data_IF_462697501038
#
_entry.id   IF_462697501038
#
_cell.length_a   1.000
_cell.length_b   1.000
_cell.length_c   1.000
_cell.angle_alpha   90.00
_cell.angle_beta   90.00
_cell.angle_gamma   90.00
#
_symmetry.space_group_name_H-M   'P 1'
#
loop_
_entity.id
_entity.type
_entity.pdbx_description
1 polymer ?
#
# COMPACT_ATOMS: atom_id res chain seq x y z
N UNK A 1 8.47 38.80 -18.03
CA UNK A 1 9.38 39.06 -16.53
C UNK A 1 10.05 37.63 -15.85
N UNK A 2 11.23 38.11 -15.81
CA UNK A 2 12.11 37.23 -14.80
C UNK A 2 11.73 36.71 -13.93
N UNK A 3 11.68 35.27 -13.32
CA UNK A 3 10.87 34.94 -12.21
C UNK A 3 12.42 34.88 -10.95
N UNK A 4 13.74 35.45 -11.23
CA UNK A 4 14.85 36.11 -10.47
C UNK A 4 14.54 37.46 -9.86
N UNK A 5 13.39 38.07 -10.70
CA UNK A 5 12.95 39.74 -10.21
C UNK A 5 11.97 39.39 -9.21
N UNK A 6 11.34 38.17 -9.21
CA UNK A 6 10.28 38.16 -8.25
C UNK A 6 10.74 38.66 -6.68
N UNK A 7 9.95 38.95 -5.83
CA UNK A 7 10.54 38.76 -4.35
C UNK A 7 10.23 37.30 -3.63
N UNK A 8 11.10 37.26 -3.02
CA UNK A 8 11.46 36.41 -2.25
C UNK A 8 9.58 35.16 -1.92
N UNK A 9 9.14 36.22 -1.26
CA UNK A 9 7.78 35.37 -0.82
C UNK A 9 7.24 35.08 -1.93
N UNK A 10 7.22 35.79 -2.86
CA UNK A 10 6.24 34.85 -4.20
C UNK A 10 7.32 33.86 -4.55
N UNK A 11 8.36 33.55 -4.83
CA UNK A 11 9.33 32.49 -5.30
C UNK A 11 8.72 31.25 -4.03
N UNK A 12 8.62 31.53 -2.74
CA UNK A 12 8.32 30.41 -2.04
C UNK A 12 6.77 29.96 -2.66
N UNK A 13 5.87 30.86 -2.65
CA UNK A 13 4.61 30.94 -2.74
C UNK A 13 4.67 29.76 -4.31
N UNK A 14 5.27 30.03 -4.82
CA UNK A 14 5.40 29.47 -6.18
C UNK A 14 5.83 27.50 -6.09
N UNK A 15 6.78 27.84 -5.58
CA UNK A 15 7.48 25.95 -4.54
C UNK A 15 6.10 25.46 -3.88
N UNK A 16 5.44 26.46 -3.03
CA UNK A 16 4.23 25.97 -2.39
C UNK A 16 2.70 25.49 -2.91
N UNK A 17 3.00 26.37 -4.38
CA UNK A 17 2.05 25.74 -5.18
C UNK A 17 2.13 24.75 -6.30
N UNK A 18 3.48 23.99 -6.05
CA UNK A 18 3.88 22.69 -6.91
C UNK A 18 2.96 21.73 -6.24
N UNK A 19 2.63 20.59 -7.03
CA UNK A 19 2.09 19.66 -6.75
C UNK A 19 2.86 18.34 -6.10
N UNK A 20 3.90 18.41 -6.73
CA UNK A 20 4.85 16.75 -7.13
C UNK A 20 6.50 17.87 -6.08
N UNK A 21 7.05 16.35 -5.43
CA UNK A 21 8.42 16.99 -4.24
C UNK A 21 9.72 17.08 -5.81
N UNK A 22 9.45 16.23 -6.63
CA UNK A 22 10.27 16.12 -7.99
C UNK A 22 9.95 17.62 -8.81
N UNK A 23 9.18 18.63 -8.83
CA UNK A 23 8.78 19.53 -9.26
C UNK A 23 9.63 20.97 -8.46
N UNK A 24 9.42 20.41 -7.29
CA UNK A 24 10.49 21.16 -6.42
C UNK A 24 11.95 21.01 -6.69
N UNK A 25 12.27 19.83 -6.75
CA UNK A 25 13.25 19.62 -6.91
C UNK A 25 14.17 20.08 -8.07
N UNK A 26 13.54 19.33 -9.11
CA UNK A 26 13.51 19.98 -10.35
C UNK A 26 13.88 21.45 -10.90
N UNK A 27 12.90 22.39 -10.46
CA UNK A 27 12.75 23.77 -10.24
C UNK A 27 13.66 24.64 -9.63
N UNK A 28 14.24 24.17 -8.39
CA UNK A 28 15.45 24.36 -7.53
C UNK A 28 17.10 23.96 -8.55
N UNK A 29 16.93 23.29 -9.29
CA UNK A 29 18.24 22.81 -9.91
C UNK A 29 18.31 23.37 -11.22
N UNK A 30 17.55 24.63 -11.52
CA UNK A 30 17.60 25.80 -13.09
C UNK A 30 18.22 26.80 -12.31
N UNK A 31 18.43 27.41 -11.38
CA UNK A 31 19.62 28.05 -11.32
C UNK A 31 20.31 28.31 -9.69
N UNK A 32 21.54 28.65 -8.88
CA UNK A 32 21.94 28.73 -7.76
C UNK A 32 21.22 29.68 -6.90
N UNK A 33 20.26 30.40 -7.21
CA UNK A 33 19.74 31.04 -6.35
C UNK A 33 18.15 30.57 -5.83
N UNK A 34 17.27 29.87 -6.80
CA UNK A 34 16.31 28.78 -6.92
C UNK A 34 16.99 27.81 -5.48
N UNK A 35 18.16 27.05 -5.76
CA UNK A 35 18.45 26.15 -5.15
C UNK A 35 18.97 26.58 -3.90
N UNK A 36 19.16 27.97 -3.70
CA UNK A 36 19.11 28.39 -2.08
C UNK A 36 17.88 28.78 -1.78
N UNK A 37 16.97 29.08 -2.11
CA UNK A 37 15.21 29.27 -1.55
C UNK A 37 15.07 28.05 -1.16
N UNK A 38 15.11 26.79 -1.82
CA UNK A 38 14.69 25.82 -1.50
C UNK A 38 15.19 24.59 -0.42
N UNK A 39 16.92 25.40 -0.69
CA UNK A 39 17.62 24.88 0.74
C UNK A 39 17.32 25.84 1.99
N UNK A 40 16.83 27.14 1.76
CA UNK A 40 16.61 27.72 2.89
C UNK A 40 14.94 27.34 3.58
N UNK A 41 14.45 27.08 2.97
CA UNK A 41 12.91 27.22 3.11
C UNK A 41 12.31 25.48 2.76
N UNK A 42 13.24 24.80 2.76
CA UNK A 42 12.62 23.19 2.52
C UNK A 42 11.89 22.58 2.68
N UNK A 43 11.48 22.72 4.35
CA UNK A 43 10.56 21.78 5.23
C UNK A 43 9.13 22.59 4.89
N UNK A 44 9.21 24.05 4.77
CA UNK A 44 8.08 24.94 4.58
C UNK A 44 7.32 24.28 3.33
N UNK A 45 8.39 24.25 1.89
CA UNK A 45 7.77 23.82 0.69
C UNK A 45 7.79 22.36 1.03
N UNK A 46 8.58 21.85 1.47
CA UNK A 46 8.15 20.12 1.25
C UNK A 46 6.22 19.91 2.16
N UNK A 47 6.98 20.21 3.35
CA UNK A 47 5.76 20.02 4.17
C UNK A 47 3.85 21.00 3.17
N UNK A 48 4.06 22.09 2.57
CA UNK A 48 3.05 22.43 1.27
C UNK A 48 2.73 21.01 0.41
N UNK A 49 3.48 20.78 0.11
CA UNK A 49 3.38 19.59 -0.89
C UNK A 49 2.97 19.15 -0.61
N UNK A 50 3.39 18.06 0.31
CA UNK A 50 2.70 16.99 1.03
C UNK A 50 1.22 16.70 1.48
N UNK A 51 1.31 18.37 1.95
CA UNK A 51 -0.54 18.48 2.45
C UNK A 51 -1.39 18.96 1.30
N UNK A 52 -0.95 19.06 0.57
CA UNK A 52 -1.76 19.83 -0.77
C UNK A 52 -1.83 18.74 -1.87
N UNK A 53 -0.81 17.73 -2.35
CA UNK A 53 -0.84 16.79 -3.20
C UNK A 53 -1.83 15.28 -2.71
N UNK A 54 -2.43 15.04 -3.39
CA UNK A 54 -3.69 14.36 -3.17
C UNK A 54 -2.50 12.26 -3.05
N UNK A 55 -1.90 12.19 -3.76
CA UNK A 55 -0.68 11.32 -3.52
C UNK A 55 -0.37 10.92 -2.08
N UNK A 56 -0.11 11.86 -1.45
CA UNK A 56 0.16 12.20 0.19
C UNK A 56 -0.94 11.79 1.15
N UNK A 57 -1.99 11.42 0.36
CA UNK A 57 -2.64 12.38 1.84
C UNK A 57 -2.34 10.97 2.99
N UNK A 58 -2.44 9.43 2.05
CA UNK A 58 -2.03 8.62 3.81
C UNK A 58 -0.71 8.26 4.26
N UNK A 59 -0.40 9.72 3.56
CA UNK A 59 1.51 9.65 4.29
C UNK A 59 1.40 9.87 5.84
N UNK A 60 0.98 10.76 6.55
CA UNK A 60 1.20 11.40 8.05
C UNK A 60 0.19 10.52 8.35
N UNK A 61 -0.85 9.71 7.80
CA UNK A 61 -1.53 8.27 8.82
C UNK A 61 -0.69 6.84 8.78
N UNK A 62 0.28 6.65 7.54
CA UNK A 62 1.53 5.94 7.83
C UNK A 62 2.76 6.08 8.67
N UNK A 63 2.96 7.32 8.91
CA UNK A 63 3.92 7.68 10.08
C UNK A 63 3.43 7.81 11.11
N UNK A 64 2.16 7.83 11.57
CA UNK A 64 1.83 7.86 12.98
C UNK A 64 1.53 5.78 13.06
N UNK A 65 1.06 5.48 12.52
CA UNK A 65 1.40 4.07 12.69
C UNK A 65 2.55 3.30 12.77
N UNK A 66 3.60 3.76 12.05
CA UNK A 66 4.98 3.41 12.09
C UNK A 66 5.48 4.00 13.13
N UNK A 67 5.22 5.37 13.78
CA UNK A 67 5.71 5.41 15.10
C UNK A 67 4.74 4.83 16.00
N UNK A 68 4.26 4.07 16.26
CA UNK A 68 3.17 3.21 17.41
C UNK A 68 4.11 1.99 17.16
N UNK A 69 4.54 1.44 16.35
CA UNK A 69 5.01 0.17 16.41
C UNK A 69 6.81 0.33 16.64
N UNK A 70 7.69 1.85 16.49
CA UNK A 70 9.57 1.63 16.88
C UNK A 70 8.87 2.63 18.43
N UNK A 71 8.01 2.88 18.92
CA UNK A 71 7.76 3.41 20.34
C UNK A 71 7.28 2.02 20.74
N UNK A 72 6.94 0.89 20.62
CA UNK A 72 6.51 -0.01 21.01
C UNK A 72 7.68 -1.46 20.34
N UNK A 73 9.07 -1.18 21.28
CA UNK A 73 9.72 -2.44 21.00
C UNK A 73 9.24 -3.94 20.85
N UNK A 74 9.40 -4.46 19.91
CA UNK A 74 9.33 -6.14 20.01
C UNK A 74 9.43 -6.86 20.90
N UNK A 75 9.49 -6.39 22.01
CA UNK A 75 9.28 -7.26 23.55
C UNK A 75 8.26 -7.65 24.03
N UNK A 76 7.40 -6.70 24.04
CA UNK A 76 5.88 -6.85 24.21
C UNK A 76 5.23 -7.72 23.77
N UNK A 77 4.43 -8.80 24.05
CA UNK A 77 3.31 -9.62 23.15
C UNK A 77 2.05 -9.10 22.59
N UNK A 78 1.55 -8.45 23.26
CA UNK A 78 0.44 -7.39 23.29
C UNK A 78 0.79 -6.00 23.57
N UNK A 79 -0.25 -5.56 22.84
CA UNK A 79 -0.31 -3.75 23.18
C UNK A 79 -1.85 -3.77 24.12
N UNK A 80 -2.20 -2.83 24.89
CA UNK A 80 -3.15 -2.49 25.57
C UNK A 80 -4.27 -1.65 24.47
N UNK A 81 -5.59 -2.08 24.10
CA UNK A 81 -5.85 -1.24 23.43
C UNK A 81 -6.17 0.49 23.48
N UNK A 82 -6.06 1.23 24.36
CA UNK A 82 -6.31 1.95 25.62
C UNK A 82 -4.60 3.15 24.71
N UNK A 83 -3.79 2.16 24.60
CA UNK A 83 -2.77 2.47 24.31
C UNK A 83 -2.25 2.62 22.82
N UNK A 84 -2.56 1.42 22.34
CA UNK A 84 -3.28 1.65 20.22
C UNK A 84 -3.41 2.96 20.17
N UNK A 85 -5.10 2.65 19.98
CA UNK A 85 -6.15 3.41 19.26
C UNK A 85 -6.34 4.48 19.65
N UNK A 86 -6.27 4.90 20.71
CA UNK A 86 -6.52 6.16 21.74
C UNK A 86 -5.21 7.07 21.07
N UNK A 87 -4.07 6.59 20.91
CA UNK A 87 -2.61 7.33 20.61
C UNK A 87 -2.75 7.61 19.25
N UNK A 88 -3.13 7.16 18.49
CA UNK A 88 -3.23 7.33 16.76
C UNK A 88 -4.93 8.33 16.34
N UNK A 89 -4.52 9.30 16.72
CA UNK A 89 -5.60 10.50 16.65
C UNK A 89 -5.41 10.79 15.10
N UNK A 90 -6.80 10.96 14.59
CA UNK A 90 -6.72 11.23 13.40
C UNK A 90 -6.13 11.84 12.60
N UNK A 91 -5.05 11.81 11.54
CA UNK A 91 -4.12 12.01 10.95
C UNK A 91 -4.26 13.76 10.51
N UNK A 92 -3.46 14.49 10.84
CA UNK A 92 -3.89 16.23 10.81
C UNK A 92 -2.44 16.79 10.75
N UNK A 93 -2.00 17.75 9.55
CA UNK A 93 -1.04 18.72 9.49
C UNK A 93 0.06 18.83 10.19
N UNK A 94 -1.13 19.19 11.85
CA UNK A 94 -0.09 19.61 12.87
C UNK A 94 0.94 18.72 13.12
N UNK A 95 0.43 17.13 12.90
CA UNK A 95 1.57 15.77 12.95
C UNK A 95 2.37 16.18 12.19
N UNK A 96 2.57 16.80 11.14
CA UNK A 96 3.71 16.59 10.63
C UNK A 96 5.29 17.60 10.94
N UNK A 97 5.58 17.16 11.51
CA UNK A 97 7.26 17.78 12.10
C UNK A 97 8.16 16.90 10.89
N UNK A 98 9.46 18.23 11.34
CA UNK A 98 10.43 18.11 10.44
C UNK A 98 10.87 16.62 10.28
N UNK A 99 11.20 15.97 11.19
CA UNK A 99 11.80 14.96 11.04
C UNK A 99 10.32 13.63 9.83
N UNK A 100 9.50 13.44 10.32
CA UNK A 100 8.47 13.04 9.17
C UNK A 100 8.22 13.39 7.67
N UNK A 101 8.06 15.00 7.68
CA UNK A 101 8.03 15.57 6.16
C UNK A 101 9.54 14.60 5.68
N UNK A 102 10.76 14.88 6.05
CA UNK A 102 11.65 13.99 5.28
C UNK A 102 11.62 12.63 5.45
N UNK A 103 10.71 11.79 6.10
CA UNK A 103 10.66 10.24 5.75
C UNK A 103 10.03 9.92 4.81
N UNK A 104 8.68 11.39 4.57
CA UNK A 104 7.69 10.93 3.52
C UNK A 104 8.63 11.25 2.49
N UNK A 105 9.67 12.39 2.25
CA UNK A 105 10.11 12.50 1.13
C UNK A 105 11.16 11.18 0.65
N UNK A 106 11.68 10.86 1.39
CA UNK A 106 12.31 9.79 1.35
C UNK A 106 11.64 7.99 0.77
N UNK A 107 10.27 8.15 1.44
CA UNK A 107 9.39 7.23 0.97
C UNK A 107 8.98 7.51 -0.27
N UNK A 108 8.64 8.83 -0.83
CA UNK A 108 8.25 9.12 -2.27
C UNK A 108 9.42 8.81 -3.17
N UNK A 109 10.49 9.05 -2.94
CA UNK A 109 11.67 8.62 -3.66
C UNK A 109 12.02 7.25 -3.84
N UNK A 110 12.21 6.59 -2.48
CA UNK A 110 12.13 5.10 -2.36
C UNK A 110 10.92 4.05 -3.37
N UNK A 111 10.28 4.22 -3.36
CA UNK A 111 8.81 3.91 -4.20
C UNK A 111 8.96 3.74 -5.23
N UNK A 112 9.68 4.87 -6.02
CA UNK A 112 10.56 5.08 -7.58
C UNK A 112 10.83 3.48 -8.12
N UNK A 113 11.55 2.97 -6.67
CA UNK A 113 12.45 1.69 -7.35
C UNK A 113 11.45 0.48 -7.57
N UNK A 114 10.35 0.64 -6.72
CA UNK A 114 9.13 -0.20 -7.14
C UNK A 114 8.63 -0.26 -8.36
N UNK A 115 8.19 1.26 -8.82
CA UNK A 115 7.32 1.77 -9.40
C UNK A 115 8.28 1.58 -11.10
N UNK A 116 10.01 1.31 -11.01
CA UNK A 116 10.66 1.07 -11.99
C UNK A 116 10.79 -0.29 -12.60
N UNK A 117 10.30 -1.10 -11.22
CA UNK A 117 10.19 -2.56 -11.61
C UNK A 117 8.89 -2.77 -12.71
N UNK A 118 8.00 -2.19 -11.56
CA UNK A 118 6.58 -1.95 -12.60
C UNK A 118 6.25 -1.59 -13.57
N UNK A 119 7.44 -0.59 -14.17
CA UNK A 119 7.08 -0.33 -15.58
C UNK A 119 8.38 -0.95 -16.42
N UNK A 120 8.32 -2.46 -16.22
CA UNK A 120 9.40 -2.97 -17.17
C UNK A 120 8.45 -3.82 -17.75
N UNK A 121 8.56 -3.32 -19.36
CA UNK A 121 7.88 -4.26 -20.23
C UNK A 121 7.87 -5.78 -20.45
N UNK A 122 8.97 -6.27 -19.96
CA UNK A 122 9.21 -8.14 -19.72
C UNK A 122 8.97 -8.72 -18.32
N UNK A 123 8.29 -7.60 -17.45
CA UNK A 123 7.59 -8.69 -16.46
C UNK A 123 5.76 -8.46 -16.45
N UNK A 124 4.95 -7.67 -17.64
CA UNK A 124 4.13 -7.84 -18.10
C UNK A 124 3.89 -9.25 -19.35
N UNK A 125 4.91 -9.39 -19.54
CA UNK A 125 4.95 -10.45 -21.07
C UNK A 125 5.41 -11.66 -20.56
N UNK A 126 6.23 -11.77 -19.55
CA UNK A 126 6.46 -13.19 -18.09
C UNK A 126 5.47 -13.67 -17.13
N UNK A 127 4.30 -13.06 -17.20
CA UNK A 127 3.58 -13.54 -16.42
C UNK A 127 2.25 -14.84 -16.62
N UNK A 128 3.16 -15.73 -16.98
CA UNK A 128 3.24 -17.26 -17.23
C UNK A 128 3.96 -17.66 -15.91
N UNK A 129 3.62 -18.76 -15.23
CA UNK A 129 4.20 -19.41 -14.35
C UNK A 129 5.68 -19.92 -14.88
N UNK A 130 6.29 -20.29 -16.07
CA UNK A 130 7.47 -21.16 -16.61
C UNK A 130 8.17 -19.89 -16.63
N UNK A 131 9.25 -19.87 -15.81
CA UNK A 131 10.44 -19.21 -16.43
C UNK A 131 10.81 -17.46 -16.27
N UNK A 132 11.29 -16.72 -15.75
CA UNK A 132 11.31 -15.52 -15.63
C UNK A 132 13.29 -15.52 -15.50
N UNK A 133 13.69 -14.55 -16.66
CA UNK A 133 14.91 -14.71 -16.91
C UNK A 133 15.46 -14.05 -15.39
N UNK A 134 16.99 -14.18 -14.67
CA UNK A 134 17.45 -14.08 -13.55
C UNK A 134 17.70 -12.56 -13.50
N UNK A 135 17.28 -11.60 -12.49
CA UNK A 135 17.93 -10.63 -12.86
C UNK A 135 19.44 -10.26 -12.22
N UNK A 136 20.11 -10.25 -13.53
CA UNK A 136 21.54 -10.51 -14.02
C UNK A 136 21.73 -8.67 -13.85
N UNK A 137 22.79 -8.87 -13.51
CA UNK A 137 23.53 -7.14 -13.71
C UNK A 137 23.78 -6.62 -14.80
N UNK A 138 23.86 -7.52 -15.83
CA UNK A 138 23.74 -7.55 -17.02
C UNK A 138 22.36 -6.90 -17.69
N UNK A 139 21.23 -6.94 -16.69
CA UNK A 139 19.90 -5.73 -17.25
C UNK A 139 19.86 -4.72 -16.64
N UNK A 140 20.90 -4.11 -16.90
CA UNK A 140 21.13 -2.68 -16.86
C UNK A 140 20.20 -1.93 -18.38
N UNK A 141 18.88 -2.19 -17.83
CA UNK A 141 17.93 -1.56 -18.49
C UNK A 141 18.55 -0.55 -19.12
N UNK A 142 18.32 -0.48 -20.07
CA UNK A 142 19.13 1.33 -20.48
C UNK A 142 18.06 1.96 -19.80
N UNK A 143 17.87 2.50 -18.96
CA UNK A 143 17.36 3.52 -18.24
C UNK A 143 16.84 4.81 -19.42
N UNK A 144 15.72 4.23 -19.94
CA UNK A 144 15.06 5.14 -20.34
C UNK A 144 14.25 5.80 -20.15
N UNK A 145 15.05 7.58 -19.53
CA UNK A 145 14.88 8.63 -18.58
C UNK A 145 13.46 9.20 -18.78
N UNK A 146 12.62 8.98 -20.04
CA UNK A 146 12.02 9.90 -20.37
C UNK A 146 10.39 9.04 -20.79
N UNK A 147 10.29 7.69 -20.23
CA UNK A 147 8.54 7.57 -19.88
C UNK A 147 8.20 8.05 -18.42
N UNK A 148 7.93 9.20 -18.69
CA UNK A 148 6.84 9.96 -17.84
C UNK A 148 6.47 9.38 -16.65
N UNK A 149 6.86 10.39 -15.40
CA UNK A 149 6.66 9.62 -14.04
C UNK A 149 5.28 10.42 -13.53
N UNK A 150 4.67 10.27 -15.17
CA UNK A 150 2.94 11.09 -14.59
C UNK A 150 2.11 9.88 -13.80
N UNK A 151 2.58 8.82 -14.22
CA UNK A 151 1.30 7.39 -13.38
C UNK A 151 1.94 7.41 -12.14
N UNK A 152 3.26 7.63 -11.71
CA UNK A 152 3.70 7.73 -10.47
C UNK A 152 3.44 8.05 -9.36
N UNK A 153 2.79 9.56 -9.54
CA UNK A 153 1.69 9.65 -8.23
C UNK A 153 0.70 8.25 -7.84
N UNK A 154 -0.01 7.79 -8.92
CA UNK A 154 -1.69 7.23 -8.75
C UNK A 154 -0.69 5.69 -8.05
N UNK A 155 0.40 5.30 -8.63
CA UNK A 155 0.89 4.10 -8.40
C UNK A 155 0.95 4.44 -6.49
N UNK A 156 1.71 5.24 -6.10
CA UNK A 156 2.03 5.70 -5.36
C UNK A 156 0.96 5.83 -3.97
N UNK A 157 -0.13 6.55 -4.59
CA UNK A 157 -1.33 6.80 -3.74
C UNK A 157 -2.04 5.28 -3.34
N UNK A 158 -1.91 4.51 -4.59
CA UNK A 158 -2.73 2.84 -4.41
C UNK A 158 -1.65 2.56 -3.36
N UNK A 159 -0.60 1.96 -3.41
CA UNK A 159 0.47 1.85 -2.60
C UNK A 159 -0.02 1.88 -1.42
N UNK A 160 0.36 3.28 -0.93
CA UNK A 160 0.20 3.42 0.62
C UNK A 160 -1.39 3.55 0.62
N UNK A 161 -2.12 3.67 0.19
CA UNK A 161 -3.58 3.25 0.70
C UNK A 161 -3.64 1.53 1.69
N UNK A 162 -3.22 1.16 0.54
CA UNK A 162 -3.29 -0.32 1.00
C UNK A 162 -2.37 -1.10 1.87
N UNK A 163 -0.95 0.04 2.13
CA UNK A 163 -0.37 -0.18 3.14
C UNK A 163 -0.43 0.47 4.41
N UNK A 164 -1.28 1.42 4.59
CA UNK A 164 -1.87 2.29 5.44
C UNK A 164 -3.08 1.18 6.27
N UNK A 165 -3.83 0.13 5.34
CA UNK A 165 -4.68 -0.74 5.82
C UNK A 165 -4.04 -1.79 6.28
N UNK A 166 -2.97 -2.58 5.56
CA UNK A 166 -2.08 -3.25 6.02
C UNK A 166 -1.65 -2.76 7.73
N UNK A 167 -1.13 -1.82 7.72
CA UNK A 167 -0.82 -1.36 9.02
C UNK A 167 -1.41 -1.54 10.28
N UNK A 168 -3.07 -0.76 9.64
CA UNK A 168 -4.18 -1.32 10.81
C UNK A 168 -4.34 -2.33 11.27
N UNK A 169 -4.59 -3.41 10.24
CA UNK A 169 -4.72 -4.99 10.61
C UNK A 169 -3.55 -5.27 11.51
N UNK A 170 -2.77 -4.86 11.15
CA UNK A 170 -1.66 -5.08 12.08
C UNK A 170 -1.43 -5.31 13.17
N UNK A 171 -2.11 -3.54 13.81
CA UNK A 171 -2.01 -3.38 14.62
C UNK A 171 -3.56 -4.08 15.57
N UNK A 172 -4.57 -4.43 15.01
CA UNK A 172 -5.69 -4.97 15.23
C UNK A 172 -5.09 -6.41 16.18
N UNK A 173 -4.07 -7.00 15.29
CA UNK A 173 -3.54 -8.49 15.68
C UNK A 173 -3.22 -8.18 16.72
N UNK A 174 -2.05 -7.65 17.07
CA UNK A 174 -1.28 -6.66 17.86
C UNK A 174 -2.20 -6.38 19.11
N UNK A 175 -3.16 -6.09 19.46
CA UNK A 175 -3.91 -5.41 20.48
C UNK A 175 -4.83 -6.66 21.07
N UNK A 176 -4.60 -6.05 22.88
CA UNK A 176 -5.01 -6.72 23.52
C UNK A 176 -6.37 -6.07 23.65
N UNK A 177 -8.34 -6.77 23.48
CA UNK A 177 -9.04 -6.83 23.97
C UNK A 177 -9.72 -7.28 24.79
N UNK A 178 -10.07 -6.30 26.01
CA UNK A 178 -10.69 -7.02 26.93
C UNK A 178 -12.02 -7.68 26.79
N UNK A 179 -12.88 -6.96 25.77
CA UNK A 179 -13.94 -7.81 25.21
C UNK A 179 -14.21 -8.50 23.02
N UNK A 180 -14.88 -9.28 23.19
CA UNK A 180 -14.47 -10.15 22.09
C UNK A 180 -15.79 -8.89 21.11
N UNK A 181 -17.17 -7.81 22.26
CA UNK A 181 -17.62 -7.12 20.74
C UNK A 181 -16.60 -6.43 20.83
N UNK A 182 -15.51 -5.85 21.14
CA UNK A 182 -14.83 -4.59 20.43
C UNK A 182 -13.85 -5.21 19.84
N UNK A 183 -13.31 -6.53 19.92
CA UNK A 183 -12.65 -7.06 18.58
C UNK A 183 -13.30 -6.93 17.51
N UNK A 184 -14.93 -7.50 17.67
CA UNK A 184 -16.22 -7.70 16.44
C UNK A 184 -15.75 -6.67 15.74
N UNK A 185 -16.44 -5.15 16.63
CA UNK A 185 -16.54 -3.92 16.03
C UNK A 185 -15.08 -3.70 15.12
N UNK A 186 -14.04 -3.81 15.82
CA UNK A 186 -12.79 -3.42 15.18
C UNK A 186 -12.32 -3.94 13.85
N UNK A 187 -12.64 -5.35 13.44
CA UNK A 187 -12.68 -6.02 12.38
C UNK A 187 -13.75 -5.76 11.47
N UNK A 188 -14.66 -5.72 11.87
CA UNK A 188 -15.85 -5.12 11.15
C UNK A 188 -15.97 -3.89 10.24
N UNK A 189 -15.23 -3.33 10.92
CA UNK A 189 -14.54 -1.65 10.57
C UNK A 189 -13.27 -2.02 9.80
N UNK A 190 -12.58 -2.52 9.36
CA UNK A 190 -11.71 -3.11 8.88
C UNK A 190 -11.65 -3.78 7.05
N UNK A 191 -12.84 -4.67 7.73
CA UNK A 191 -13.87 -5.46 6.37
C UNK A 191 -14.13 -4.46 5.69
N UNK A 192 -14.86 -3.03 6.27
CA UNK A 192 -15.44 -2.07 5.73
C UNK A 192 -14.40 -1.48 4.26
N UNK A 193 -13.25 -1.17 5.52
CA UNK A 193 -12.37 -0.73 4.51
C UNK A 193 -11.27 -1.10 3.28
N UNK A 194 -11.85 -2.48 3.76
CA UNK A 194 -11.15 -3.73 2.83
C UNK A 194 -11.87 -3.88 1.64
N UNK A 195 -13.12 -4.02 1.78
CA UNK A 195 -14.13 -4.68 1.25
C UNK A 195 -15.12 -3.93 0.50
N UNK A 196 -15.05 -2.42 1.03
CA UNK A 196 -16.16 -1.67 0.66
C UNK A 196 -15.96 0.18 0.67
N UNK A 197 -14.90 0.48 0.60
CA UNK A 197 -14.16 1.70 0.78
C UNK A 197 -14.38 2.90 0.14
N UNK A 198 -15.36 3.49 1.07
CA UNK A 198 -16.60 4.33 0.03
C UNK A 198 -15.76 5.53 -0.07
N UNK A 199 -14.40 5.97 0.61
CA UNK A 199 -13.41 6.87 0.37
C UNK A 199 -12.68 6.79 -0.99
N UNK A 200 -12.79 5.81 -1.64
CA UNK A 200 -12.43 5.33 -3.09
C UNK A 200 -13.37 5.49 -4.24
N UNK A 201 -12.81 6.43 -5.25
CA UNK A 201 -13.08 6.03 -6.51
C UNK A 201 -13.11 4.52 -6.81
N UNK A 202 -13.93 4.73 -8.44
CA UNK A 202 -13.84 3.27 -8.87
C UNK A 202 -12.90 2.95 -9.26
N UNK A 203 -11.81 4.02 -9.82
CA UNK A 203 -10.33 3.99 -10.60
C UNK A 203 -9.40 3.23 -9.38
N UNK A 204 -9.54 4.28 -7.96
CA UNK A 204 -8.28 3.64 -7.61
C UNK A 204 -8.28 2.70 -6.77
N UNK A 205 -10.05 2.50 -6.87
CA UNK A 205 -10.16 0.55 -6.42
C UNK A 205 -9.60 -0.13 -6.93
N UNK A 206 -9.25 -0.10 -8.52
CA UNK A 206 -8.76 -0.96 -9.58
C UNK A 206 -7.29 -0.98 -9.75
N UNK A 207 -6.96 0.67 -9.33
CA UNK A 207 -5.43 0.65 -9.21
C UNK A 207 -4.53 0.26 -7.76
N UNK A 208 -5.87 0.19 -6.92
CA UNK A 208 -5.28 -0.91 -5.73
C UNK A 208 -5.03 -2.20 -5.66
N UNK A 209 -5.71 -3.06 -6.71
CA UNK A 209 -5.77 -4.13 -7.36
C UNK A 209 -4.55 -4.60 -8.11
N UNK A 210 -4.52 -3.51 -8.72
CA UNK A 210 -3.36 -3.44 -9.66
C UNK A 210 -1.93 -3.66 -9.15
N UNK A 211 -1.94 -2.48 -8.22
CA UNK A 211 -0.90 -2.35 -7.33
C UNK A 211 -0.48 -3.43 -6.25
N UNK A 212 -1.25 -3.59 -5.62
CA UNK A 212 -1.52 -5.45 -5.02
C UNK A 212 -0.77 -6.51 -5.63
N UNK A 213 -1.72 -6.52 -7.15
CA UNK A 213 -1.04 -7.69 -7.72
C UNK A 213 0.08 -7.94 -8.20
N UNK A 214 0.83 -6.69 -8.66
CA UNK A 214 2.39 -6.75 -9.06
C UNK A 214 2.83 -6.81 -7.84
N UNK A 215 2.53 -5.96 -6.43
CA UNK A 215 3.88 -6.42 -5.54
C UNK A 215 3.63 -7.59 -4.36
N UNK A 216 2.48 -7.85 -4.40
CA UNK A 216 2.14 -9.23 -3.62
C UNK A 216 2.28 -10.79 -5.30
N UNK A 217 1.36 -10.35 -6.05
CA UNK A 217 1.45 -11.30 -6.57
C UNK A 217 2.62 -11.81 -7.27
N UNK A 218 3.15 -10.65 -7.68
CA UNK A 218 4.33 -10.69 -8.91
C UNK A 218 5.77 -10.21 -8.01
N UNK A 219 5.75 -9.34 -7.31
CA UNK A 219 7.45 -9.21 -6.35
C UNK A 219 7.44 -10.17 -5.15
N UNK A 220 6.45 -10.22 -4.57
CA UNK A 220 6.41 -11.40 -3.70
C UNK A 220 6.94 -12.65 -4.21
N UNK A 221 6.22 -13.15 -5.15
CA UNK A 221 6.42 -14.18 -5.16
C UNK A 221 7.57 -14.76 -5.48
N UNK A 222 8.03 -13.96 -6.98
CA UNK A 222 9.75 -13.76 -7.19
C UNK A 222 10.69 -13.42 -6.00
N UNK A 223 10.64 -12.43 -4.56
CA UNK A 223 11.51 -12.24 -4.28
C UNK A 223 11.94 -13.78 -3.45
N UNK A 224 10.69 -14.13 -2.90
CA UNK A 224 10.73 -15.53 -2.07
C UNK A 224 10.80 -16.74 -3.31
N UNK A 225 11.14 -16.78 -4.46
CA UNK A 225 11.55 -18.04 -4.71
C UNK A 225 12.82 -18.75 -4.40
N UNK A 226 12.64 -19.93 -4.33
CA UNK A 226 13.98 -20.73 -3.78
C UNK A 226 13.65 -21.17 -2.82
N UNK A 227 14.74 -20.83 -1.63
CA UNK A 227 14.68 -21.16 -0.07
C UNK A 227 13.76 -20.35 0.65
N UNK A 228 12.90 -19.53 0.38
CA UNK A 228 11.35 -18.95 0.72
C UNK A 228 10.41 -19.48 0.28
N UNK A 229 10.31 -20.65 -0.24
CA UNK A 229 9.13 -20.87 -1.67
C UNK A 229 7.94 -21.80 -0.64
N UNK A 230 8.45 -21.76 0.34
CA UNK A 230 7.65 -22.75 1.27
C UNK A 230 7.51 -21.61 2.99
N UNK A 231 6.22 -21.52 3.38
CA UNK A 231 5.53 -21.10 4.57
C UNK A 231 6.65 -22.36 5.63
N UNK A 232 6.86 -23.37 5.71
CA UNK A 232 7.15 -24.22 6.74
C UNK A 232 9.29 -23.87 6.88
N UNK A 233 9.71 -23.09 5.82
CA UNK A 233 11.19 -22.78 6.17
C UNK A 233 11.01 -21.95 6.70
N UNK A 234 10.09 -21.12 7.69
CA UNK A 234 10.13 -20.03 8.51
C UNK A 234 9.53 -20.08 9.68
N UNK A 235 8.25 -20.95 9.74
CA UNK A 235 7.61 -21.15 10.53
C UNK A 235 7.89 -22.76 11.08
N UNK A 236 8.08 -23.11 12.60
CA UNK A 236 8.38 -24.23 12.92
C UNK A 236 6.82 -25.20 12.54
N UNK A 237 6.88 -26.36 12.44
CA UNK A 237 6.09 -27.22 11.86
C UNK A 237 5.08 -27.52 12.85
N UNK A 238 5.16 -27.17 14.33
CA UNK A 238 3.94 -26.89 15.32
C UNK A 238 3.42 -25.62 14.98
N UNK A 239 3.92 -24.55 14.89
CA UNK A 239 3.68 -23.42 14.57
C UNK A 239 2.88 -23.39 13.26
N UNK A 240 3.32 -23.71 12.16
CA UNK A 240 2.18 -23.96 10.99
C UNK A 240 1.44 -24.51 11.03
N UNK A 241 0.96 -25.31 11.81
CA UNK A 241 -0.57 -26.00 11.78
C UNK A 241 -1.91 -25.22 12.77
N UNK A 242 -0.78 -24.25 13.23
CA UNK A 242 -1.64 -23.59 13.94
C UNK A 242 -2.03 -22.34 12.95
N UNK A 243 -0.86 -21.76 12.05
CA UNK A 243 -1.21 -20.28 10.86
C UNK A 243 -2.09 -21.22 9.82
N UNK A 244 -1.91 -22.57 9.22
CA UNK A 244 -2.69 -22.86 8.28
C UNK A 244 -4.46 -23.22 8.75
N UNK A 245 -4.52 -23.06 10.47
CA UNK A 245 -6.11 -23.31 10.87
C UNK A 245 -7.14 -22.48 10.09
N UNK A 246 -6.69 -21.09 9.97
CA UNK A 246 -7.46 -20.30 9.41
C UNK A 246 -7.09 -19.95 8.08
N UNK A 247 -5.69 -19.32 7.70
CA UNK A 247 -5.46 -18.54 7.01
C UNK A 247 -4.94 -19.74 5.86
N UNK A 248 -5.08 -18.81 4.04
CA UNK A 248 -4.17 -19.69 3.31
C UNK A 248 -3.04 -19.32 3.49
N UNK A 249 -2.10 -20.21 3.10
CA UNK A 249 -0.44 -19.77 2.90
C UNK A 249 -0.37 -18.73 2.14
N UNK A 250 -1.13 -18.32 0.62
CA UNK A 250 -1.07 -16.94 -0.37
C UNK A 250 -1.66 -16.10 0.35
N UNK A 251 -2.50 -15.70 1.17
CA UNK A 251 -2.95 -14.58 2.04
C UNK A 251 -1.80 -13.95 3.04
N UNK A 252 -1.45 -14.93 3.40
CA UNK A 252 -0.62 -14.87 4.83
C UNK A 252 0.45 -14.59 4.18
N UNK A 253 1.59 -14.94 3.26
CA UNK A 253 2.07 -14.64 2.43
C UNK A 253 1.99 -12.94 2.42
N UNK A 254 1.22 -12.37 1.71
CA UNK A 254 0.88 -11.13 1.06
C UNK A 254 1.56 -10.35 2.48
N UNK A 255 0.53 -10.48 3.54
CA UNK A 255 1.15 -9.52 4.58
C UNK A 255 2.09 -9.36 4.90
N UNK A 256 3.09 -10.81 4.87
CA UNK A 256 4.33 -10.96 5.22
C UNK A 256 5.42 -10.36 4.11
N UNK A 257 4.91 -10.29 3.10
CA UNK A 257 5.82 -9.74 1.89
C UNK A 257 6.35 -8.19 2.36
N UNK A 258 5.35 -7.46 2.75
CA UNK A 258 5.04 -6.18 3.04
C UNK A 258 6.58 -5.53 3.43
N UNK A 259 6.43 -6.18 4.93
CA UNK A 259 7.86 -5.87 5.50
C UNK A 259 8.80 -6.15 5.49
N UNK A 260 9.08 -7.38 4.98
CA UNK A 260 9.89 -7.94 4.61
C UNK A 260 10.69 -6.92 3.32
N UNK A 261 10.14 -6.95 2.13
CA UNK A 261 10.67 -5.92 1.12
C UNK A 261 11.34 -5.04 1.38
N UNK A 262 10.60 -4.47 2.70
CA UNK A 262 11.29 -2.56 3.14
C UNK A 262 12.27 -3.46 3.98
N UNK A 263 12.75 -4.24 4.78
CA UNK A 263 13.51 -4.46 5.74
C UNK A 263 14.83 -4.92 4.61
N UNK A 264 14.35 -5.95 3.39
CA UNK A 264 15.14 -6.53 2.53
C UNK A 264 15.99 -5.10 1.87
N UNK A 265 14.92 -4.05 1.32
CA UNK A 265 15.81 -2.85 0.37
C UNK A 265 16.47 -1.86 1.44
N UNK A 266 16.01 -1.82 2.48
CA UNK A 266 16.85 -1.11 3.21
C UNK A 266 18.52 -1.40 3.94
N UNK A 267 17.79 -3.01 4.28
CA UNK A 267 19.31 -3.38 5.02
C UNK A 267 20.13 -4.82 4.56
N UNK A 268 20.13 -4.97 3.20
CA UNK A 268 20.16 -5.98 2.42
C UNK A 268 21.71 -6.93 3.45
N UNK A 269 22.24 -6.38 4.18
CA UNK A 269 23.51 -7.38 4.86
C UNK A 269 23.11 -8.13 6.41
N UNK A 270 21.70 -7.36 6.72
CA UNK A 270 21.36 -7.91 8.26
C UNK A 270 20.13 -8.80 8.36
N UNK A 271 19.41 -9.20 7.20
CA UNK A 271 17.95 -10.08 7.15
C UNK A 271 18.30 -11.15 7.27
N UNK A 272 19.63 -11.59 7.12
CA UNK A 272 20.24 -12.95 7.50
C UNK A 272 20.63 -13.35 8.75
N UNK A 273 20.40 -12.67 9.52
CA UNK A 273 20.79 -13.16 11.54
C UNK A 273 19.19 -13.24 11.74
N UNK A 274 18.05 -12.69 11.34
CA UNK A 274 16.90 -12.48 12.30
C UNK A 274 16.54 -13.88 12.19
N UNK A 275 16.13 -14.03 13.71
CA UNK A 275 15.06 -15.11 14.11
C UNK A 275 13.58 -15.16 13.80
N UNK A 276 13.56 -15.97 12.52
CA UNK A 276 12.90 -16.06 11.78
C UNK A 276 11.60 -16.15 12.21
N UNK A 277 10.89 -17.23 13.30
CA UNK A 277 9.54 -17.15 14.27
C UNK A 277 9.84 -16.47 15.29
N UNK A 278 10.50 -15.69 15.23
CA UNK A 278 10.28 -14.20 16.86
C UNK A 278 9.99 -13.50 15.78
N UNK A 279 10.28 -13.37 15.05
CA UNK A 279 9.90 -12.05 13.75
C UNK A 279 9.13 -12.16 13.32
N UNK A 280 8.41 -13.45 13.28
CA UNK A 280 7.02 -13.68 12.71
C UNK A 280 5.91 -13.58 14.01
N UNK A 281 6.25 -13.61 15.35
CA UNK A 281 5.87 -13.58 16.29
C UNK A 281 6.08 -12.36 16.62
N UNK A 282 6.27 -11.46 16.46
CA UNK A 282 6.85 -9.79 16.65
C UNK A 282 5.64 -9.29 15.76
N UNK A 283 5.60 -9.60 14.28
CA UNK A 283 4.66 -9.03 13.17
C UNK A 283 3.15 -9.52 13.88
N UNK A 284 3.27 -10.54 14.72
CA UNK A 284 1.58 -10.77 15.15
C UNK A 284 1.11 -12.13 14.21
N UNK A 285 1.56 -12.46 13.14
CA UNK A 285 1.60 -14.00 12.62
C UNK A 285 1.05 -14.91 13.62
N UNK A 286 1.30 -15.35 14.94
CA UNK A 286 1.20 -16.37 15.59
C UNK A 286 0.45 -16.14 16.53
N UNK A 287 -0.21 -14.75 16.61
CA UNK A 287 -0.50 -14.69 17.58
C UNK A 287 -2.19 -14.38 17.72
N UNK A 288 -2.95 -15.53 17.59
CA UNK A 288 -4.30 -15.34 17.11
C UNK A 288 -5.74 -16.35 18.67
N UNK A 289 -5.05 -16.21 19.71
CA UNK A 289 -6.27 -16.90 20.58
C UNK A 289 -6.52 -16.38 22.06
N UNK A 290 -5.38 -15.59 22.38
CA UNK A 290 -5.34 -15.15 23.44
C UNK A 290 -5.44 -13.31 23.51
N UNK A 291 -5.79 -12.82 22.58
CA UNK A 291 -5.42 -11.02 22.73
C UNK A 291 -7.20 -10.67 23.09
N UNK A 292 -8.14 -11.73 23.23
CA UNK A 292 -9.59 -11.68 24.57
C UNK A 292 -9.65 -11.56 25.59
N UNK A 293 -9.32 -11.20 26.55
CA UNK A 293 -10.05 -10.84 27.95
C UNK A 293 -11.25 -12.03 28.36
N UNK A 294 -12.09 -11.60 27.84
CA UNK A 294 -13.81 -11.38 28.17
C UNK A 294 -14.67 -12.19 26.62
N UNK A 295 -15.64 -13.19 26.54
CA UNK A 295 -16.22 -13.51 25.61
C UNK A 295 -17.58 -12.94 26.20
N UNK A 296 -17.99 -11.52 25.67
CA UNK A 296 -18.92 -11.27 25.60
C UNK A 296 -20.02 -10.88 24.34
N UNK A 297 -19.98 -11.74 23.42
CA UNK A 297 -19.85 -12.09 21.81
C UNK A 297 -19.77 -13.30 21.74
N UNK A 298 -20.88 -14.05 21.05
CA UNK A 298 -20.45 -15.71 20.17
C UNK A 298 -20.11 -15.55 18.71
N UNK A 299 -20.18 -14.23 18.10
CA UNK A 299 -19.77 -14.48 17.17
C UNK A 299 -18.29 -13.87 17.52
N UNK A 300 -17.50 -14.74 16.58
CA UNK A 300 -15.90 -14.53 16.18
C UNK A 300 -15.76 -13.73 14.86
N UNK A 301 -14.79 -12.55 15.20
CA UNK A 301 -14.67 -11.86 13.57
C UNK A 301 -13.56 -12.36 12.37
N UNK A 302 -13.86 -12.44 11.42
CA UNK A 302 -13.20 -12.66 10.68
C UNK A 302 -11.60 -11.82 10.09
N UNK A 303 -10.61 -12.49 10.80
CA UNK A 303 -9.29 -12.10 11.05
C UNK A 303 -8.52 -12.00 9.55
N UNK A 304 -9.34 -12.45 8.57
CA UNK A 304 -8.94 -13.40 7.11
C UNK A 304 -8.33 -12.03 6.00
N UNK A 305 -7.99 -11.36 5.62
CA UNK A 305 -7.78 -10.55 4.77
C UNK A 305 -7.58 -11.26 3.89
N UNK A 306 -7.72 -11.40 2.63
CA UNK A 306 -7.51 -12.55 1.45
C UNK A 306 -7.41 -11.53 0.48
N UNK A 307 -6.10 -11.43 -0.40
CA UNK A 307 -6.41 -10.02 -1.13
C UNK A 307 -7.83 -11.04 -2.31
N UNK A 308 -7.90 -11.60 -2.54
CA UNK A 308 -9.44 -12.05 -3.02
C UNK A 308 -10.48 -11.54 -3.33
N UNK A 309 -10.65 -10.98 -1.98
CA UNK A 309 -11.91 -9.87 -1.29
C UNK A 309 -11.50 -8.57 -1.52
N UNK A 310 -10.14 -8.24 -2.06
CA UNK A 310 -10.33 -6.84 -2.85
C UNK A 310 -11.00 -6.85 -4.30
N UNK A 311 -11.61 -7.71 -5.11
CA UNK A 311 -12.38 -7.79 -5.67
C UNK A 311 -13.85 -6.90 -5.12
N UNK A 312 -14.14 -7.48 -4.03
CA UNK A 312 -15.39 -6.95 -3.51
C UNK A 312 -15.20 -5.60 -3.67
N UNK A 313 -14.30 -4.98 -3.23
CA UNK A 313 -14.47 -3.45 -3.16
C UNK A 313 -14.61 -2.67 -4.73
N UNK A 314 -14.42 -3.37 -5.84
CA UNK A 314 -14.86 -3.16 -6.65
C UNK A 314 -16.30 -3.30 -7.42
N UNK A 315 -16.61 -4.43 -6.87
CA UNK A 315 -17.99 -4.92 -6.96
C UNK A 315 -18.89 -3.65 -6.43
N UNK A 316 -18.66 -3.46 -5.10
CA UNK A 316 -19.52 -2.29 -4.30
C UNK A 316 -19.40 -0.62 -5.38
N UNK A 317 -18.00 -0.58 -5.76
CA UNK A 317 -18.04 0.27 -6.24
C UNK A 317 -18.95 0.63 -7.28
N UNK A 318 -19.46 -0.63 -8.18
CA UNK A 318 -19.73 -1.00 -9.19
C UNK A 318 -21.51 -0.55 -9.11
N UNK A 319 -21.95 -1.18 -7.74
CA UNK A 319 -23.57 -1.27 -7.17
C UNK A 319 -23.75 0.48 -6.60
N UNK A 320 -23.01 0.74 -6.16
CA UNK A 320 -23.01 2.22 -6.09
C UNK A 320 -23.02 3.47 -7.33
N UNK A 321 -22.52 2.92 -8.42
CA UNK A 321 -22.99 4.31 -9.31
C UNK A 321 -23.96 3.35 -10.32
N UNK A 322 -24.46 1.72 -10.21
CA UNK A 322 -25.79 1.39 -10.66
C UNK A 322 -26.74 2.01 -9.92
N UNK A 323 -26.47 2.17 -8.47
CA UNK A 323 -27.38 3.28 -7.74
C UNK A 323 -28.69 2.28 -6.78
N UNK A 324 -28.28 0.49 -7.04
CA UNK A 324 -29.17 -0.78 -6.12
C UNK A 324 -28.29 -1.54 -5.72
N UNK A 325 -28.60 -2.13 -4.24
CA UNK A 325 -27.76 -3.13 -4.08
C UNK A 325 -28.35 -4.43 -4.62
N UNK A 326 -29.51 -4.55 -4.79
CA UNK A 326 -30.14 -5.63 -5.77
C UNK A 326 -29.05 -6.14 -7.24
N UNK A 327 -28.84 -4.80 -7.51
CA UNK A 327 -27.32 -5.35 -8.59
C UNK A 327 -26.36 -5.96 -8.49
N UNK A 328 -26.07 -6.36 -6.77
CA UNK A 328 -24.50 -7.10 -6.50
C UNK A 328 -23.97 -7.99 -7.40
N UNK A 329 -25.27 -9.25 -7.84
CA UNK A 329 -24.97 -10.44 -8.65
C UNK A 329 -24.38 -10.12 -9.94
N UNK A 330 -24.99 -8.73 -10.94
CA UNK A 330 -24.98 -8.54 -11.59
C UNK A 330 -23.88 -7.78 -12.01
N UNK A 331 -23.19 -6.84 -10.96
CA UNK A 331 -22.00 -6.30 -11.04
C UNK A 331 -20.82 -7.28 -11.03
N UNK A 332 -21.03 -8.14 -10.03
CA UNK A 332 -19.85 -9.23 -9.89
C UNK A 332 -19.76 -10.33 -11.00
N UNK A 333 -20.46 -10.57 -11.56
CA UNK A 333 -20.57 -11.18 -12.87
C UNK A 333 -19.65 -10.33 -13.86
N UNK A 334 -20.56 -9.08 -13.95
CA UNK A 334 -20.02 -8.09 -15.57
C UNK A 334 -18.39 -7.86 -15.11
N UNK A 335 -18.24 -7.67 -13.55
CA UNK A 335 -16.26 -7.70 -13.22
C UNK A 335 -15.55 -8.69 -13.38
N UNK A 336 -16.21 -10.07 -13.37
CA UNK A 336 -15.07 -11.51 -13.86
C UNK A 336 -14.87 -11.53 -14.82
N UNK A 337 -16.37 -11.46 -15.82
CA UNK A 337 -16.19 -11.19 -17.57
C UNK A 337 -15.31 -10.23 -18.32
N UNK A 338 -14.69 -9.37 -17.09
CA UNK A 338 -14.16 -8.24 -17.87
C UNK A 338 -12.83 -8.59 -17.07
N UNK A 339 -12.23 -8.91 -15.82
CA UNK A 339 -11.44 -9.67 -15.38
C UNK A 339 -10.79 -10.60 -16.44
N UNK A 340 -11.48 -11.57 -16.70
CA UNK A 340 -10.74 -12.82 -17.52
C UNK A 340 -11.02 -12.18 -19.10
N UNK A 341 -11.01 -10.87 -19.51
CA UNK A 341 -11.18 -10.95 -20.93
C UNK A 341 -10.47 -10.06 -20.82
N UNK A 342 -11.10 -8.39 -20.80
CA UNK A 342 -10.52 -7.26 -21.07
C UNK A 342 -9.05 -6.83 -20.19
N UNK A 343 -9.51 -7.33 -18.65
CA UNK A 343 -8.13 -7.00 -18.17
C UNK A 343 -7.04 -7.26 -18.45
N UNK A 344 -7.24 -9.18 -18.29
CA UNK A 344 -6.40 -9.87 -18.37
C UNK A 344 -4.70 -9.64 -19.86
N UNK A 345 -6.02 -9.33 -21.12
CA UNK A 345 -5.32 -8.92 -22.32
C UNK A 345 -4.96 -7.77 -22.00
N UNK A 346 -5.56 -6.59 -21.72
CA UNK A 346 -5.13 -4.78 -22.40
C UNK A 346 -4.65 -4.04 -21.64
N UNK A 347 -5.53 -4.41 -20.29
CA UNK A 347 -5.43 -3.79 -18.76
C UNK A 347 -4.55 -3.98 -17.72
N UNK A 348 -4.12 -5.20 -17.27
CA UNK A 348 -3.61 -5.74 -16.37
C UNK A 348 -1.79 -5.29 -16.77
N UNK A 349 -1.27 -4.21 -16.06
CA UNK A 349 -0.16 -3.95 -16.47
C UNK A 349 -0.01 -2.46 -16.74
N UNK A 350 -1.41 -1.98 -17.27
CA UNK A 350 -1.33 -0.63 -18.07
C UNK A 350 -2.40 0.07 -17.12
N UNK A 351 -2.94 0.00 -16.17
CA UNK A 351 -4.46 0.86 -16.12
C UNK A 351 -4.02 2.07 -16.05
N UNK A 352 -2.51 1.80 -14.77
CA UNK A 352 -2.20 3.48 -14.33
C UNK A 352 -1.53 4.02 -15.68
N UNK A 353 -1.12 4.00 -16.59
CA UNK A 353 -0.99 4.04 -17.66
C UNK A 353 -2.43 4.96 -18.51
N UNK A 354 -3.15 4.61 -18.55
CA UNK A 354 -4.55 5.16 -19.16
C UNK A 354 -5.45 6.45 -18.15
N UNK A 355 -5.69 7.30 -19.05
CA UNK A 355 -6.09 8.72 -18.29
C UNK A 355 -7.82 8.43 -17.98
N UNK A 356 -8.35 7.22 -18.01
CA UNK A 356 -9.79 7.17 -17.57
C UNK A 356 -10.62 7.13 -16.31
N UNK A 357 -11.72 7.65 -16.19
CA UNK A 357 -12.33 8.30 -15.57
C UNK A 357 -12.82 7.09 -15.16
N UNK A 358 -13.45 7.38 -13.74
CA UNK A 358 -14.79 5.97 -12.88
C UNK A 358 -15.77 5.96 -13.91
N UNK A 359 -16.30 6.63 -14.72
CA UNK A 359 -17.42 6.87 -15.26
C UNK A 359 -17.16 5.91 -16.55
N UNK A 360 -16.10 5.80 -17.45
CA UNK A 360 -15.09 5.32 -18.26
C UNK A 360 -15.14 3.75 -18.55
N UNK A 361 -14.54 3.99 -17.10
CA UNK A 361 -14.44 2.52 -16.60
C UNK A 361 -15.61 1.86 -16.32
N UNK A 362 -16.40 2.36 -15.56
CA UNK A 362 -17.89 1.38 -15.37
C UNK A 362 -18.72 0.87 -16.74
N UNK A 363 -18.65 2.09 -18.17
CA UNK A 363 -19.08 1.74 -18.88
C UNK A 363 -18.54 0.63 -19.87
N UNK A 364 -17.09 0.52 -19.60
CA UNK A 364 -15.99 -0.71 -20.41
C UNK A 364 -16.41 -2.00 -19.53
N UNK A 365 -16.44 -1.99 -18.49
CA UNK A 365 -16.81 -3.17 -17.57
C UNK A 365 -18.20 -3.55 -17.53
N UNK A 366 -19.07 -2.74 -17.38
CA UNK A 366 -21.01 -3.23 -17.47
C UNK A 366 -20.84 -3.98 -19.23
N UNK A 367 -20.33 -3.64 -20.24
CA UNK A 367 -20.28 -3.57 -21.09
C UNK A 367 -19.65 -5.44 -21.47
N UNK A 368 -18.51 -6.03 -20.59
CA UNK A 368 -17.96 -6.85 -21.03
C UNK A 368 -18.72 -8.18 -20.62
N UNK A 369 -19.94 -8.48 -20.11
CA UNK A 369 -21.01 -9.56 -20.19
C UNK A 369 -21.81 -9.65 -21.12
N UNK A 370 -22.11 -8.90 -21.91
CA UNK A 370 -23.17 -8.95 -23.11
C UNK A 370 -22.75 -9.35 -24.19
N UNK A 371 -21.34 -10.13 -24.34
CA UNK A 371 -20.70 -10.74 -25.52
C UNK A 371 -20.83 -12.18 -25.73
#
# INVERSE_FOLDING_TARGET
MSIQNLPLELVILVYQSLINLDDCLSFSRTCKWLHGVLQSYQIDIFKSVITNAKHHEHDIELCLLQDVFERHSMEEAFLEPEITYDEIGEPRISQLNTARVFEIVIRWHAMKVLYKIYMNPSLHECATEEAMPALTDSNQCVLCPERSYKEYPRFYLALTSHWVLIEKIWLAKMTHYKRSSSWNERYDQLWDQWTDNQDRTLLEKIEVIEVVDFIWGYLGRNIFKGKFAQLSNWIPEADLAEFTRSETPESAWASFVARLLILRTWNSEMVWEIDQPNYLRQLGFLVEPQSVEVLDDTITPDTQFSLYELDKDVIYGLVDMVGSEDSYELCQKQWYAYKDTQWKNNMQGHILAYELTSQQLFELIMSAGNG
#
